data_IF_882196062403
#
_entry.id   IF_882196062403
#
_cell.length_a   1.000
_cell.length_b   1.000
_cell.length_c   1.000
_cell.angle_alpha   90.00
_cell.angle_beta   90.00
_cell.angle_gamma   90.00
#
_symmetry.space_group_name_H-M   'P 1'
#
loop_
_entity.id
_entity.type
_entity.pdbx_description
1 polymer ?
#
# COMPACT_ATOMS: atom_id res chain seq x y z
N UNK A 1 -1.30 10.35 -21.33
CA UNK A 1 -2.13 9.22 -21.98
C UNK A 1 -2.17 8.49 -20.92
N UNK A 2 -3.79 7.68 -21.32
CA UNK A 2 -4.52 6.98 -20.53
C UNK A 2 -3.35 5.99 -19.49
N UNK A 3 -3.37 5.54 -18.28
CA UNK A 3 -2.94 3.98 -17.67
C UNK A 3 -3.60 3.26 -18.25
N UNK A 4 -3.36 2.05 -18.29
CA UNK A 4 -4.03 0.77 -19.05
C UNK A 4 -4.29 -0.25 -17.22
N UNK A 5 -5.71 -0.16 -16.56
CA UNK A 5 -6.21 -0.47 -15.33
C UNK A 5 -6.52 -1.88 -15.68
N UNK A 6 -5.88 -3.30 -15.78
CA UNK A 6 -5.84 -4.22 -16.17
C UNK A 6 -7.51 -5.11 -14.51
N UNK A 7 -8.37 -5.51 -14.83
CA UNK A 7 -9.87 -6.06 -13.61
C UNK A 7 -9.87 -7.46 -13.91
N UNK A 8 -10.14 -7.65 -12.82
CA UNK A 8 -10.81 -9.54 -12.66
C UNK A 8 -12.08 -9.04 -11.31
N UNK A 9 -13.40 -9.16 -11.56
CA UNK A 9 -14.20 -9.60 -10.61
C UNK A 9 -14.20 -10.61 -9.78
N UNK A 10 -13.17 -11.82 -10.61
CA UNK A 10 -13.16 -12.96 -9.96
C UNK A 10 -11.83 -12.82 -9.06
N UNK A 11 -12.06 -13.36 -7.61
CA UNK A 11 -10.65 -13.04 -6.69
C UNK A 11 -10.80 -14.35 -6.13
N UNK A 12 -9.46 -14.58 -6.71
CA UNK A 12 -8.71 -16.04 -6.39
C UNK A 12 -6.76 -15.61 -7.03
N UNK A 13 -6.70 -16.80 -5.80
CA UNK A 13 -4.81 -16.43 -5.89
C UNK A 13 -4.15 -16.51 -7.66
N UNK A 14 -4.84 -16.86 -8.33
CA UNK A 14 -4.72 -17.69 -9.83
C UNK A 14 -4.92 -16.58 -10.48
N UNK A 15 -5.82 -15.57 -10.49
CA UNK A 15 -6.14 -14.62 -10.73
C UNK A 15 -5.53 -13.03 -10.62
N UNK A 16 -4.77 -13.13 -9.52
CA UNK A 16 -3.63 -12.40 -9.17
C UNK A 16 -2.88 -12.61 -10.19
N UNK A 17 -2.12 -13.62 -10.16
CA UNK A 17 -1.29 -14.00 -11.19
C UNK A 17 -1.15 -13.73 -12.48
N UNK A 18 -2.42 -13.98 -13.15
CA UNK A 18 -3.33 -13.88 -14.37
C UNK A 18 -3.64 -12.12 -14.09
N UNK A 19 -3.75 -11.13 -13.76
CA UNK A 19 -3.49 -10.14 -13.91
C UNK A 19 -2.03 -9.19 -14.08
N UNK A 20 -1.45 -10.01 -13.02
CA UNK A 20 0.54 -9.57 -13.72
C UNK A 20 0.77 -10.18 -14.15
N UNK A 21 0.59 -11.16 -15.07
CA UNK A 21 1.03 -11.31 -16.68
C UNK A 21 0.26 -10.36 -17.64
N UNK A 22 -1.01 -10.24 -17.53
CA UNK A 22 -1.58 -9.55 -18.09
C UNK A 22 -1.10 -8.00 -18.16
N UNK A 23 -0.22 -7.27 -17.37
CA UNK A 23 0.05 -5.58 -17.08
C UNK A 23 1.43 -5.92 -17.91
N UNK A 24 2.13 -7.03 -18.41
CA UNK A 24 3.36 -7.69 -19.00
C UNK A 24 4.38 -6.52 -18.86
N UNK A 25 5.09 -6.99 -17.38
CA UNK A 25 5.73 -6.15 -16.97
C UNK A 25 6.79 -7.22 -16.07
N UNK A 26 8.09 -7.69 -16.50
CA UNK A 26 8.87 -8.48 -15.91
C UNK A 26 9.47 -7.62 -14.29
N UNK A 27 9.72 -8.08 -13.68
CA UNK A 27 10.41 -7.37 -11.94
C UNK A 27 11.95 -8.09 -12.59
N UNK A 28 13.10 -7.45 -12.39
CA UNK A 28 14.30 -7.98 -12.62
C UNK A 28 15.22 -7.89 -11.47
N UNK A 29 15.35 -9.11 -11.18
CA UNK A 29 16.64 -9.04 -10.08
C UNK A 29 15.81 -9.20 -8.86
N UNK A 30 16.14 -9.42 -7.81
CA UNK A 30 16.13 -9.57 -6.65
C UNK A 30 14.50 -8.67 -5.86
N UNK A 31 13.41 -8.89 -6.18
CA UNK A 31 12.11 -8.71 -5.83
C UNK A 31 11.42 -8.35 -4.81
N UNK A 32 11.62 -7.25 -4.33
CA UNK A 32 10.75 -7.05 -2.84
C UNK A 32 8.93 -6.90 -2.77
N UNK A 33 8.90 -7.80 -2.32
CA UNK A 33 7.13 -8.10 -2.31
C UNK A 33 6.15 -6.61 -1.26
N UNK A 34 6.22 -6.15 -1.64
CA UNK A 34 5.25 -5.19 -0.09
C UNK A 34 4.03 -5.06 -0.19
N UNK A 35 4.00 -5.69 0.69
CA UNK A 35 2.45 -5.75 1.31
C UNK A 35 2.11 -5.23 2.59
N UNK A 36 0.98 -5.51 3.73
CA UNK A 36 0.35 -5.78 4.25
C UNK A 36 0.11 -6.74 5.20
N UNK A 37 1.03 -7.15 6.16
CA UNK A 37 1.18 -8.69 6.88
C UNK A 37 0.12 -8.44 8.01
N UNK A 38 -1.08 -7.65 8.36
CA UNK A 38 -1.47 -7.49 9.40
C UNK A 38 -1.06 -7.23 10.39
N UNK A 39 -2.06 -6.59 11.72
CA UNK A 39 -1.78 -6.28 12.85
C UNK A 39 -2.05 -7.34 13.53
N UNK A 40 -1.62 -7.65 14.92
CA UNK A 40 -1.97 -9.08 15.58
C UNK A 40 -3.84 -9.23 15.87
N UNK A 41 -4.29 -9.79 16.07
CA UNK A 41 -6.10 -9.99 15.82
C UNK A 41 -6.78 -9.47 15.00
N UNK A 42 -6.24 -8.66 14.02
CA UNK A 42 -6.84 -8.33 12.94
C UNK A 42 -7.50 -9.35 11.89
N UNK A 43 -8.85 -9.24 11.65
CA UNK A 43 -9.52 -10.64 10.88
C UNK A 43 -9.76 -10.34 9.65
N UNK A 44 -9.90 -9.00 8.85
CA UNK A 44 -9.90 -8.59 7.74
C UNK A 44 -8.59 -9.31 6.52
N UNK A 45 -7.12 -8.87 6.78
CA UNK A 45 -6.14 -8.84 6.17
C UNK A 45 -6.13 -9.98 5.02
N UNK A 46 -5.87 -10.08 4.10
CA UNK A 46 -5.17 -11.08 2.95
C UNK A 46 -4.25 -11.53 3.65
N UNK A 47 -4.09 -13.59 4.10
CA UNK A 47 -3.29 -14.32 4.93
C UNK A 47 -2.30 -14.40 3.43
N UNK A 48 -1.10 -15.54 3.96
CA UNK A 48 -0.45 -16.02 2.89
C UNK A 48 -0.60 -17.10 2.12
N UNK A 49 -1.69 -17.76 2.26
CA UNK A 49 -2.30 -18.75 1.42
C UNK A 49 -3.23 -17.91 0.40
N UNK A 50 -3.72 -16.40 -0.15
CA UNK A 50 -4.04 -16.01 -0.61
C UNK A 50 -2.78 -15.42 -1.86
N UNK A 51 -1.55 -14.92 -1.43
CA UNK A 51 -0.77 -14.02 -1.66
C UNK A 51 0.61 -15.26 -2.59
N UNK A 52 -0.07 -16.62 -1.90
CA UNK A 52 1.19 -17.73 -2.25
C UNK A 52 1.83 -17.42 -3.50
N UNK A 53 0.90 -18.00 -4.60
CA UNK A 53 0.81 -18.16 -5.99
C UNK A 53 2.21 -16.92 -6.51
N UNK A 54 1.61 -15.94 -6.42
CA UNK A 54 1.88 -14.19 -6.62
C UNK A 54 3.54 -14.26 -6.35
N UNK A 55 3.56 -14.44 -4.87
CA UNK A 55 5.05 -14.22 -4.34
C UNK A 55 5.94 -15.18 -5.20
N UNK A 56 5.57 -16.65 -4.94
CA UNK A 56 6.17 -17.83 -5.91
C UNK A 56 6.47 -17.51 -7.25
N UNK A 57 6.15 -16.85 -7.54
CA UNK A 57 5.46 -16.58 -9.40
C UNK A 57 7.34 -15.81 -9.52
N UNK A 58 7.14 -14.27 -8.93
CA UNK A 58 8.32 -13.58 -8.98
C UNK A 58 9.30 -14.04 -8.13
N UNK A 59 9.60 -15.18 -7.60
CA UNK A 59 10.67 -15.74 -6.55
C UNK A 59 10.82 -14.08 -5.30
N UNK A 60 9.84 -13.44 -4.69
CA UNK A 60 9.65 -12.63 -4.47
C UNK A 60 10.35 -12.73 -2.62
N UNK A 61 10.93 -11.72 -2.04
CA UNK A 61 11.16 -11.79 -0.55
C UNK A 61 9.56 -10.51 -0.08
N UNK A 62 9.05 -11.18 0.71
CA UNK A 62 8.10 -10.29 1.60
C UNK A 62 8.97 -9.06 2.48
N UNK A 63 8.99 -7.72 2.15
CA UNK A 63 9.33 -7.02 2.26
C UNK A 63 7.81 -6.05 3.53
N UNK A 64 8.40 -5.99 4.52
CA UNK A 64 7.70 -4.56 5.89
C UNK A 64 8.58 -3.47 6.24
N UNK A 65 7.78 -2.72 7.16
CA UNK A 65 8.62 -1.93 8.13
C UNK A 65 8.03 -1.63 9.34
N UNK A 66 9.15 -1.32 10.70
CA UNK A 66 8.06 -1.20 11.69
C UNK A 66 7.29 -0.16 12.05
N UNK A 67 6.13 -0.47 12.75
CA UNK A 67 5.63 1.17 13.24
C UNK A 67 5.99 1.85 14.05
N UNK A 68 5.23 3.16 13.50
CA UNK A 68 5.75 4.47 14.71
C UNK A 68 4.91 4.86 15.79
N UNK A 69 3.82 3.68 16.35
CA UNK A 69 2.84 4.01 17.20
C UNK A 69 2.62 2.30 17.90
N UNK A 70 2.56 2.80 19.10
CA UNK A 70 2.29 1.05 20.19
C UNK A 70 1.57 -0.17 19.51
N UNK A 71 2.33 -0.77 19.08
CA UNK A 71 1.72 -1.85 18.82
C UNK A 71 2.90 -3.78 18.36
N UNK A 72 2.28 -4.24 17.96
CA UNK A 72 3.08 -5.98 17.76
C UNK A 72 3.80 -5.64 16.71
N UNK A 73 4.09 -4.56 16.08
CA UNK A 73 5.05 -4.61 15.06
C UNK A 73 5.66 -3.38 15.08
N UNK A 74 5.72 -2.60 16.31
CA UNK A 74 6.47 -0.91 16.91
C UNK A 74 7.81 -1.69 16.98
N UNK A 75 8.79 -2.68 17.33
CA UNK A 75 10.17 -3.38 17.13
C UNK A 75 10.10 -4.22 15.99
N UNK A 76 10.81 -4.28 15.88
CA UNK A 76 11.89 -5.37 14.63
C UNK A 76 11.48 -7.00 15.76
N UNK A 77 11.80 -6.88 16.58
CA UNK A 77 11.94 -8.20 17.42
C UNK A 77 10.06 -8.83 17.61
N UNK A 78 9.38 -7.70 17.91
CA UNK A 78 8.07 -7.73 17.82
C UNK A 78 7.45 -8.18 16.48
N UNK A 79 7.23 -7.24 15.58
CA UNK A 79 7.03 -7.31 14.55
C UNK A 79 7.40 -8.63 13.62
N UNK A 80 8.88 -9.46 13.56
CA UNK A 80 9.33 -10.71 13.41
C UNK A 80 8.33 -11.94 14.20
N UNK A 81 8.04 -11.56 15.34
CA UNK A 81 6.91 -12.47 16.40
C UNK A 81 5.54 -12.58 15.49
N UNK A 82 5.04 -11.32 15.22
CA UNK A 82 3.90 -11.33 14.35
C UNK A 82 3.78 -12.06 12.94
N UNK A 83 5.04 -11.72 12.30
CA UNK A 83 4.92 -12.27 10.92
C UNK A 83 5.03 -14.19 10.55
N UNK A 84 5.62 -14.16 12.10
CA UNK A 84 5.73 -15.99 12.15
C UNK A 84 4.25 -16.33 12.50
N UNK A 85 3.71 -15.54 13.54
CA UNK A 85 2.36 -15.90 14.18
C UNK A 85 1.05 -16.09 12.66
N UNK A 86 1.13 -15.08 11.60
CA UNK A 86 0.12 -14.67 10.39
C UNK A 86 1.40 -16.05 9.58
N UNK A 87 1.86 -16.57 9.86
CA UNK A 87 2.64 -17.47 9.00
C UNK A 87 3.25 -16.89 8.11
N UNK A 88 3.74 -15.06 7.74
CA UNK A 88 4.74 -15.34 6.90
C UNK A 88 6.46 -16.01 6.34
N UNK A 89 6.52 -15.54 7.52
CA UNK A 89 8.07 -16.28 7.70
C UNK A 89 8.38 -17.59 8.08
N UNK A 90 6.63 -18.29 7.77
CA UNK A 90 6.87 -20.33 7.80
C UNK A 90 7.18 -20.48 6.67
N UNK A 91 6.00 -19.40 5.63
CA UNK A 91 6.34 -19.54 4.07
C UNK A 91 6.79 -18.59 3.37
N UNK A 92 7.55 -18.13 4.01
CA UNK A 92 8.59 -17.27 2.73
C UNK A 92 9.52 -16.81 2.94
N UNK A 93 10.55 -16.05 2.66
CA UNK A 93 11.58 -15.08 2.89
C UNK A 93 10.82 -13.49 3.27
N UNK A 94 11.18 -13.01 4.51
CA UNK A 94 10.83 -12.13 4.86
C UNK A 94 11.73 -11.39 5.35
N UNK A 95 11.84 -9.93 5.08
CA UNK A 95 12.70 -8.93 5.47
C UNK A 95 11.97 -7.79 6.08
N UNK A 96 12.45 -7.35 7.28
CA UNK A 96 11.59 -5.69 7.83
C UNK A 96 12.72 -5.16 7.97
N UNK A 97 12.39 -4.38 6.81
CA UNK A 97 13.32 -3.49 5.58
C UNK A 97 13.83 -2.47 6.67
N UNK A 98 13.04 -1.90 8.16
CA UNK A 98 14.23 -0.80 8.74
C UNK A 98 14.72 -1.29 10.17
N UNK A 99 14.84 -3.09 9.89
CA UNK A 99 15.08 -3.68 11.15
C UNK A 99 16.86 -3.39 11.79
N UNK A 100 17.70 -2.39 10.95
CA UNK A 100 18.80 -2.34 11.59
C UNK A 100 19.21 -0.19 11.27
N UNK A 101 19.71 0.46 11.75
CA UNK A 101 19.86 1.93 11.64
C UNK A 101 21.06 2.13 10.45
N UNK A 102 21.42 2.98 9.95
CA UNK A 102 20.42 4.21 9.67
C UNK A 102 19.61 3.94 8.71
N UNK A 103 18.08 4.83 8.71
CA UNK A 103 17.04 4.55 7.23
C UNK A 103 17.96 4.91 6.07
N UNK A 104 17.00 5.03 5.24
CA UNK A 104 17.42 5.36 3.64
C UNK A 104 16.84 6.99 3.46
N UNK A 105 17.63 7.50 3.22
CA UNK A 105 16.83 9.17 2.63
C UNK A 105 16.93 8.99 1.22
N UNK A 106 15.30 9.31 1.20
CA UNK A 106 15.54 9.79 -0.33
C UNK A 106 14.74 11.16 -0.75
N UNK A 107 15.38 11.86 -1.27
CA UNK A 107 14.90 12.83 -1.93
C UNK A 107 12.82 12.74 -2.44
N UNK A 108 12.67 14.05 -1.75
CA UNK A 108 11.42 14.85 -3.04
C UNK A 108 11.45 16.04 -3.47
N UNK A 109 11.92 16.07 -4.38
CA UNK A 109 12.46 17.45 -4.56
C UNK A 109 10.91 18.57 -5.39
N UNK A 110 9.65 18.02 -5.64
CA UNK A 110 8.63 18.76 -5.82
C UNK A 110 7.49 18.46 -5.13
N UNK A 111 7.84 17.94 -3.52
CA UNK A 111 6.64 17.43 -2.82
C UNK A 111 6.11 18.95 -1.85
N UNK A 112 4.94 18.67 -1.69
CA UNK A 112 3.75 19.91 -1.21
C UNK A 112 4.15 20.06 0.09
N UNK A 113 4.43 18.87 0.68
CA UNK A 113 4.50 19.29 2.63
C UNK A 113 5.78 18.26 3.09
N UNK A 114 6.07 17.68 1.96
CA UNK A 114 7.83 16.60 2.64
C UNK A 114 8.83 17.22 1.76
N UNK A 115 10.25 17.77 1.82
CA UNK A 115 10.86 17.48 0.59
C UNK A 115 11.65 16.08 0.65
N UNK A 116 11.86 15.30 2.01
CA UNK A 116 12.43 14.03 1.91
C UNK A 116 11.45 12.82 2.16
N UNK A 117 12.17 11.35 2.38
CA UNK A 117 11.39 10.57 2.86
C UNK A 117 12.32 9.75 3.48
N UNK A 118 12.60 8.79 4.87
CA UNK A 118 13.05 8.12 5.55
C UNK A 118 12.55 6.59 5.04
N UNK A 119 12.80 5.77 4.21
CA UNK A 119 12.83 4.67 3.96
C UNK A 119 13.48 3.59 5.03
N UNK A 120 12.95 2.25 5.38
CA UNK A 120 13.67 1.05 5.58
C UNK A 120 15.05 1.01 4.66
N UNK A 121 16.49 0.88 4.81
CA UNK A 121 17.35 1.28 4.59
C UNK A 121 17.23 -0.35 3.82
N UNK A 122 17.21 -1.29 3.60
CA UNK A 122 17.31 -2.42 3.28
C UNK A 122 16.48 -2.45 1.87
N UNK A 123 15.45 -2.03 1.49
CA UNK A 123 15.03 -1.37 0.55
C UNK A 123 16.17 -1.66 -0.70
N UNK A 124 17.35 -1.40 -0.32
CA UNK A 124 18.38 -1.12 -1.47
C UNK A 124 19.20 -2.23 -1.74
N UNK A 125 18.89 -3.48 -0.91
CA UNK A 125 18.54 -4.55 -0.96
C UNK A 125 18.42 -5.56 -2.00
N UNK A 126 17.30 -4.25 -3.03
CA UNK A 126 16.34 -4.96 -4.16
C UNK A 126 16.35 -4.35 -5.12
N UNK A 127 15.99 -4.83 -6.80
CA UNK A 127 16.07 -4.56 -7.99
C UNK A 127 15.21 -3.82 -8.71
N UNK A 128 13.76 -4.99 -7.96
CA UNK A 128 12.14 -4.15 -8.35
C UNK A 128 11.23 -4.80 -7.03
N UNK A 129 10.03 -4.04 -7.11
CA UNK A 129 9.24 -4.38 -6.54
C UNK A 129 7.88 -4.50 -6.72
N UNK A 130 7.27 -5.32 -6.14
CA UNK A 130 5.75 -6.06 -6.32
C UNK A 130 5.12 -5.40 -5.32
N UNK A 131 3.89 -4.58 -5.79
CA UNK A 131 3.10 -3.94 -4.56
C UNK A 131 2.15 -4.33 -4.98
N UNK A 132 1.68 -5.44 -3.42
CA UNK A 132 0.31 -5.87 -3.23
C UNK A 132 -0.49 -5.34 -2.38
N UNK A 133 -1.49 -4.45 -2.88
CA UNK A 133 -2.50 -3.82 -1.65
C UNK A 133 -3.52 -4.35 -1.17
N UNK A 134 -4.20 -4.77 0.16
CA UNK A 134 -5.45 -4.64 -0.48
C UNK A 134 -6.19 -3.35 0.28
N UNK A 135 -7.04 -3.39 -0.29
CA UNK A 135 -8.07 -2.27 -0.82
C UNK A 135 -8.99 -2.27 0.24
N UNK A 136 -9.13 -1.19 0.93
CA UNK A 136 -9.79 -0.65 2.19
C UNK A 136 -9.93 0.88 2.88
N UNK A 137 -10.87 0.88 3.47
CA UNK A 137 -11.13 2.08 4.68
C UNK A 137 -9.53 2.41 5.50
N UNK A 138 -9.24 3.23 5.85
CA UNK A 138 -8.13 3.76 6.69
C UNK A 138 -9.03 5.05 8.00
N UNK A 139 -8.37 4.49 9.05
CA UNK A 139 -8.61 6.12 9.72
C UNK A 139 -8.07 6.90 10.15
N UNK A 140 -7.47 7.44 8.97
CA UNK A 140 -6.30 8.60 9.29
C UNK A 140 -6.24 8.65 7.41
N UNK A 141 -5.97 7.69 6.48
CA UNK A 141 -5.72 8.29 5.07
C UNK A 141 -7.53 8.62 4.44
N UNK A 142 -8.09 8.09 4.97
CA UNK A 142 -9.44 7.60 4.15
C UNK A 142 -10.18 6.31 3.57
N UNK A 143 -8.70 6.07 2.82
CA UNK A 143 -8.03 4.42 2.29
C UNK A 143 -6.70 4.10 1.86
N UNK A 144 -6.80 2.67 2.04
CA UNK A 144 -5.27 2.40 2.10
C UNK A 144 -5.35 1.54 0.31
N UNK A 145 -4.03 1.29 -0.52
CA UNK A 145 -4.20 0.92 -1.15
C UNK A 145 -2.60 1.04 -1.71
N UNK A 146 -2.40 0.80 -3.43
CA UNK A 146 -0.97 1.16 -3.74
C UNK A 146 -0.16 2.06 -3.36
N UNK A 147 -0.94 3.70 -3.33
CA UNK A 147 -0.28 4.71 -2.99
C UNK A 147 0.26 4.73 -1.50
N UNK A 148 -0.60 3.99 -0.42
CA UNK A 148 -0.49 3.90 0.78
C UNK A 148 0.85 2.68 1.09
N UNK A 149 1.03 1.94 0.20
CA UNK A 149 1.92 0.99 0.42
C UNK A 149 3.32 1.55 -0.01
N UNK A 150 3.37 2.48 -1.43
CA UNK A 150 4.90 2.93 -1.07
C UNK A 150 5.09 3.84 -0.59
N UNK A 151 4.05 4.54 0.13
CA UNK A 151 4.30 6.00 1.55
C UNK A 151 4.90 4.84 2.34
N UNK A 152 3.63 5.17 3.41
CA UNK A 152 3.81 4.57 5.17
C UNK A 152 4.08 3.22 5.01
N UNK A 153 3.77 2.22 3.80
CA UNK A 153 4.83 1.01 3.89
C UNK A 153 5.92 0.55 3.62
N UNK A 154 6.51 1.52 2.62
CA UNK A 154 8.12 1.55 2.66
C UNK A 154 8.77 2.49 3.58
N UNK A 155 8.22 3.34 4.78
CA UNK A 155 8.65 4.32 5.37
C UNK A 155 8.85 3.84 6.39
N UNK A 156 10.67 4.05 6.98
CA UNK A 156 10.51 2.95 8.39
C UNK A 156 9.59 3.58 9.76
N UNK A 157 10.27 2.97 10.43
CA UNK A 157 9.16 3.61 12.18
C UNK A 157 9.74 5.41 11.91
N UNK A 158 10.78 5.62 11.70
CA UNK A 158 11.08 7.36 12.10
C UNK A 158 10.10 7.68 10.66
N UNK A 159 10.40 7.53 9.58
CA UNK A 159 9.63 7.81 8.05
C UNK A 159 8.20 7.74 8.40
N UNK A 160 7.70 6.98 9.24
CA UNK A 160 5.91 6.76 9.10
C UNK A 160 6.08 7.77 10.20
N UNK A 161 6.42 8.07 11.23
CA UNK A 161 6.51 9.39 12.26
C UNK A 161 6.14 10.50 11.34
N UNK A 162 7.10 11.31 10.49
CA UNK A 162 7.49 12.37 9.51
C UNK A 162 6.47 12.29 8.65
N UNK A 163 5.98 11.34 7.71
CA UNK A 163 5.15 11.42 6.81
C UNK A 163 3.73 11.76 7.80
N UNK A 164 3.18 11.09 8.68
CA UNK A 164 2.07 11.34 9.59
C UNK A 164 2.19 12.98 10.08
N UNK A 165 3.56 13.67 10.87
CA UNK A 165 3.75 14.57 11.22
C UNK A 165 3.89 15.70 9.90
N UNK A 166 3.75 15.53 8.82
CA UNK A 166 3.97 16.51 7.81
C UNK A 166 5.40 16.88 7.29
N UNK A 167 6.14 16.09 8.09
CA UNK A 167 7.73 16.95 8.14
C UNK A 167 7.97 16.86 9.70
N UNK A 168 7.30 16.53 10.64
CA UNK A 168 7.16 17.17 12.03
C UNK A 168 7.12 15.85 12.84
N UNK A 169 8.07 14.53 13.15
CA UNK A 169 7.70 13.28 13.62
C UNK A 169 6.83 13.45 14.96
N UNK A 170 7.06 14.79 15.54
CA UNK A 170 6.77 14.68 16.92
C UNK A 170 5.02 15.00 16.71
N UNK A 171 4.70 15.76 15.96
CA UNK A 171 3.11 16.27 15.62
C UNK A 171 2.46 14.71 14.92
N UNK A 172 2.68 13.72 15.13
CA UNK A 172 2.35 12.72 13.97
C UNK A 172 0.83 12.40 14.37
N UNK A 173 0.20 13.01 15.30
CA UNK A 173 -1.26 12.50 15.34
C UNK A 173 -1.96 14.30 15.29
N UNK A 174 -1.17 15.50 15.64
CA UNK A 174 -1.89 16.25 15.48
C UNK A 174 -1.45 17.41 14.33
N UNK A 175 -0.82 17.03 13.39
CA UNK A 175 -0.56 17.92 11.89
C UNK A 175 -1.93 17.85 11.70
N UNK A 176 -1.59 18.94 10.64
CA UNK A 176 -3.11 19.57 9.70
C UNK A 176 -2.90 18.40 8.63
N UNK A 177 -4.38 17.68 8.68
CA UNK A 177 -4.65 16.61 8.11
C UNK A 177 -4.62 16.77 6.50
N UNK A 178 -4.50 17.62 6.20
CA UNK A 178 -4.49 17.46 4.32
C UNK A 178 -2.97 17.92 4.04
N UNK A 179 -1.94 18.50 5.08
CA UNK A 179 -0.55 18.24 4.49
C UNK A 179 0.07 17.09 5.09
N UNK A 180 -0.49 16.21 5.77
CA UNK A 180 -0.77 14.96 6.18
C UNK A 180 -0.64 13.83 4.64
N UNK A 181 -1.82 14.23 4.04
CA UNK A 181 -2.34 13.31 2.89
C UNK A 181 -1.20 13.62 1.29
N UNK A 182 -0.97 15.15 1.82
CA UNK A 182 0.00 15.73 0.29
C UNK A 182 1.69 15.02 1.14
N UNK A 183 1.57 14.87 2.56
CA UNK A 183 2.90 14.00 2.78
C UNK A 183 3.25 13.10 2.16
N UNK A 184 1.76 11.80 2.29
CA UNK A 184 1.99 10.83 1.70
C UNK A 184 1.80 10.49 -0.03
N UNK A 185 1.41 11.27 -0.51
CA UNK A 185 1.75 11.75 -1.78
C UNK A 185 3.48 11.76 -2.18
N UNK A 186 4.25 12.80 -1.62
CA UNK A 186 5.02 13.02 -1.25
C UNK A 186 6.56 11.94 -1.13
N UNK A 187 6.05 10.85 0.12
CA UNK A 187 6.76 10.29 -0.23
C UNK A 187 6.52 8.85 -1.10
N UNK A 188 4.96 8.63 -1.51
CA UNK A 188 4.96 8.07 -2.52
C UNK A 188 5.84 8.03 -3.65
N UNK A 189 6.04 9.48 -4.20
CA UNK A 189 6.31 9.68 -5.66
C UNK A 189 8.18 9.31 -5.08
N UNK A 190 8.69 9.39 -3.96
CA UNK A 190 10.12 9.31 -3.65
C UNK A 190 10.41 7.64 -4.22
N UNK A 191 9.62 6.50 -3.67
CA UNK A 191 10.21 5.11 -3.74
C UNK A 191 9.51 4.88 -5.35
N UNK A 192 8.30 5.46 -6.00
CA UNK A 192 8.00 4.92 -7.52
C UNK A 192 9.62 5.55 -7.91
N UNK A 193 10.31 6.73 -7.87
CA UNK A 193 11.23 7.14 -8.13
C UNK A 193 12.44 6.28 -8.20
N UNK A 194 12.35 5.85 -7.08
CA UNK A 194 13.78 4.76 -6.80
C UNK A 194 13.87 4.05 -7.80
N UNK A 195 12.31 2.89 -7.42
CA UNK A 195 12.37 1.81 -8.75
C UNK A 195 12.37 2.08 -9.92
N UNK A 196 11.91 3.37 -10.28
CA UNK A 196 11.07 3.47 -11.44
C UNK A 196 10.17 2.66 -12.30
N UNK A 197 10.79 2.35 -13.10
CA UNK A 197 9.82 1.03 -14.33
C UNK A 197 9.63 -0.02 -14.06
N UNK A 198 10.53 -0.33 -12.35
CA UNK A 198 10.59 -1.77 -12.18
C UNK A 198 9.82 -1.94 -11.13
N UNK A 199 8.34 -1.59 -10.80
CA UNK A 199 7.35 -1.65 -9.89
C UNK A 199 6.27 -2.59 -10.86
N UNK A 200 5.70 -2.90 -10.33
CA UNK A 200 4.24 -3.93 -10.26
C UNK A 200 3.47 -3.69 -9.62
N UNK A 201 1.91 -2.85 -9.62
CA UNK A 201 0.73 -2.25 -8.47
C UNK A 201 -0.33 -3.87 -8.69
N UNK A 202 -0.86 -4.06 -7.57
CA UNK A 202 -1.77 -4.97 -7.57
C UNK A 202 -2.68 -4.81 -5.98
N UNK A 203 -3.99 -4.16 -6.35
CA UNK A 203 -4.70 -3.88 -5.49
C UNK A 203 -5.72 -4.95 -5.40
N UNK A 204 -6.42 -5.42 -4.09
CA UNK A 204 -7.68 -6.36 -4.00
C UNK A 204 -8.58 -6.18 -3.23
N UNK A 205 -9.67 -5.60 -3.92
CA UNK A 205 -10.79 -5.35 -3.19
C UNK A 205 -11.82 -6.14 -2.46
N UNK A 206 -11.24 -6.88 -1.72
CA UNK A 206 -11.99 -7.93 -0.56
C UNK A 206 -11.73 -7.65 0.43
N UNK A 207 -12.62 -8.09 1.10
CA UNK A 207 -13.13 -8.10 2.70
C UNK A 207 -12.82 -6.72 2.85
N UNK A 208 -13.79 -5.67 2.58
CA UNK A 208 -13.23 -4.12 2.53
C UNK A 208 -14.15 -3.70 3.90
N UNK A 209 -13.30 -3.51 4.92
CA UNK A 209 -13.56 -2.74 5.94
C UNK A 209 -13.67 -1.40 5.94
N UNK A 210 -14.17 -0.31 6.77
CA UNK A 210 -13.62 1.07 7.03
C UNK A 210 -12.55 1.23 8.05
N UNK A 211 -11.70 0.32 8.28
CA UNK A 211 -10.51 -0.12 8.97
C UNK A 211 -9.48 -0.55 8.48
N UNK A 212 -8.36 -0.13 8.86
CA UNK A 212 -7.14 -0.87 8.09
C UNK A 212 -6.92 -2.52 8.64
N UNK A 213 -5.47 -2.92 7.80
CA UNK A 213 -5.69 -4.00 8.18
C UNK A 213 -4.20 -3.75 9.63
N UNK A 214 -3.96 -2.57 9.71
CA UNK A 214 -2.95 -1.89 11.07
C UNK A 214 -3.85 -1.95 12.32
N UNK A 215 -5.32 -1.95 12.15
CA UNK A 215 -6.10 -1.86 13.52
C UNK A 215 -5.98 -3.21 14.20
N UNK A 216 -5.82 -3.43 15.07
CA UNK A 216 -5.84 -4.92 16.22
C UNK A 216 -7.50 -5.29 15.74
N UNK A 217 -8.18 -4.31 16.19
CA UNK A 217 -9.71 -4.89 16.12
C UNK A 217 -10.32 -3.66 14.95
N UNK A 218 -10.71 -4.37 14.04
CA UNK A 218 -11.25 -3.85 12.81
C UNK A 218 -12.50 -4.26 13.19
N UNK A 219 -13.87 -3.12 12.34
CA UNK A 219 -14.73 -3.43 11.95
C UNK A 219 -14.60 -4.38 11.17
N UNK A 220 -15.75 -5.44 10.60
CA UNK A 220 -16.08 -6.25 9.67
C UNK A 220 -16.43 -5.42 8.66
N UNK A 221 -15.79 -6.28 6.83
CA UNK A 221 -16.18 -5.65 6.07
C UNK A 221 -17.20 -5.14 5.81
N UNK A 222 -17.83 -3.99 5.43
CA UNK A 222 -18.68 -3.24 5.34
C UNK A 222 -19.58 -3.42 3.58
N UNK A 223 -18.90 -3.73 3.14
CA UNK A 223 -19.72 -3.99 1.67
C UNK A 223 -19.26 -5.38 0.99
N UNK A 224 -19.97 -6.02 -0.33
CA UNK A 224 -19.46 -6.97 -1.15
C UNK A 224 -17.98 -6.56 -1.80
N UNK A 225 -17.42 -7.71 -1.85
CA UNK A 225 -16.39 -7.82 -2.72
C UNK A 225 -16.34 -7.37 -4.04
N UNK A 226 -15.65 -6.82 -4.37
CA UNK A 226 -15.40 -5.92 -5.78
C UNK A 226 -14.47 -6.90 -6.51
N UNK A 227 -13.16 -7.07 -6.58
CA UNK A 227 -12.19 -7.46 -7.67
C UNK A 227 -11.20 -7.10 -7.46
N UNK A 228 -9.80 -7.70 -8.75
CA UNK A 228 -8.69 -6.87 -8.49
C UNK A 228 -8.32 -6.35 -9.69
N UNK A 229 -7.37 -5.70 -9.21
CA UNK A 229 -6.69 -4.50 -10.11
C UNK A 229 -5.56 -4.57 -10.13
N UNK A 230 -4.76 -4.46 -11.77
CA UNK A 230 -3.57 -4.53 -11.83
C UNK A 230 -3.08 -3.00 -12.96
N UNK A 231 -1.86 -2.59 -12.02
CA UNK A 231 -1.08 -1.39 -13.19
C UNK A 231 0.25 -0.94 -12.97
N UNK A 232 0.77 -0.84 -13.62
CA UNK A 232 1.91 0.11 -14.08
C UNK A 232 1.84 1.25 -13.25
N UNK A 233 0.77 1.91 -13.10
CA UNK A 233 0.78 3.13 -12.13
C UNK A 233 -0.12 3.17 -11.18
N UNK A 234 0.86 3.22 -10.11
CA UNK A 234 0.01 3.29 -8.55
C UNK A 234 -1.07 4.46 -8.31
N UNK A 235 -1.11 5.64 -9.28
CA UNK A 235 -1.98 6.67 -9.00
C UNK A 235 -3.53 5.84 -9.59
N UNK A 236 -3.66 5.27 -10.75
CA UNK A 236 -4.47 4.99 -11.56
C UNK A 236 -4.99 3.75 -11.66
N UNK A 237 -4.64 2.65 -10.34
CA UNK A 237 -4.65 1.50 -9.63
C UNK A 237 -5.87 1.89 -8.56
N UNK A 238 -5.23 3.20 -8.06
CA UNK A 238 -6.19 3.17 -6.79
C UNK A 238 -7.41 4.29 -7.22
N UNK A 239 -7.30 5.06 -8.42
CA UNK A 239 -8.41 5.62 -8.70
C UNK A 239 -9.61 4.76 -9.05
N UNK A 240 -8.97 3.90 -9.80
CA UNK A 240 -9.76 3.07 -10.43
C UNK A 240 -10.66 1.92 -9.29
N UNK A 241 -10.22 1.95 -8.58
CA UNK A 241 -10.64 0.91 -7.13
C UNK A 241 -11.28 2.05 -6.12
N UNK A 242 -10.82 3.45 -6.46
CA UNK A 242 -12.24 4.83 -6.19
C UNK A 242 -13.43 4.17 -6.59
N UNK A 243 -13.35 4.60 -7.71
CA UNK A 243 -14.28 4.75 -9.02
C UNK A 243 -15.02 3.30 -8.53
N UNK A 244 -14.63 2.23 -8.52
CA UNK A 244 -15.56 0.93 -8.41
C UNK A 244 -16.27 1.21 -7.09
N UNK A 245 -15.67 1.42 -5.91
CA UNK A 245 -16.07 1.90 -4.93
C UNK A 245 -17.88 2.55 -4.90
N UNK A 246 -17.14 3.84 -5.65
CA UNK A 246 -18.18 4.64 -5.46
C UNK A 246 -19.44 4.52 -6.59
N UNK A 247 -19.31 3.68 -7.95
CA UNK A 247 -19.84 2.74 -8.56
C UNK A 247 -21.14 1.70 -8.02
N UNK A 248 -20.30 0.92 -7.00
CA UNK A 248 -21.28 -0.38 -6.46
C UNK A 248 -22.69 0.52 -6.18
N UNK A 249 -23.66 -0.35 -6.43
CA UNK A 249 -24.70 -0.61 -5.68
C UNK A 249 -25.20 -1.10 -4.47
N UNK A 250 -23.77 -1.71 -3.86
CA UNK A 250 -23.87 -2.28 -2.77
C UNK A 250 -24.45 -1.16 -1.75
N UNK A 251 -25.32 -1.28 -0.51
CA UNK A 251 -25.44 -0.13 0.59
C UNK A 251 -24.47 -0.09 1.29
N UNK A 252 -23.81 -1.05 1.44
CA UNK A 252 -22.57 -0.48 2.52
C UNK A 252 -21.56 0.13 2.10
N UNK A 253 -21.81 0.43 0.77
CA UNK A 253 -21.10 1.02 0.65
C UNK A 253 -20.59 2.62 0.91
N UNK A 254 -21.76 2.43 1.25
CA UNK A 254 -21.96 4.09 1.90
C UNK A 254 -21.33 4.37 2.98
N UNK A 255 -21.27 3.33 3.45
CA UNK A 255 -20.21 3.72 5.02
C UNK A 255 -18.79 3.72 4.69
N UNK A 256 -18.01 3.04 4.02
CA UNK A 256 -16.39 3.17 3.15
C UNK A 256 -17.14 4.44 2.30
N UNK A 257 -17.72 5.13 1.48
CA UNK A 257 -17.38 6.07 0.89
C UNK A 257 -17.46 7.61 2.27
N UNK A 258 -18.33 7.55 3.02
CA UNK A 258 -18.29 8.78 4.28
C UNK A 258 -16.71 8.35 4.57
N UNK A 259 -16.16 6.93 5.09
CA UNK A 259 -14.76 7.18 5.85
C UNK A 259 -13.83 8.00 4.73
N UNK A 260 -13.92 7.88 3.73
CA UNK A 260 -13.05 8.21 2.19
C UNK A 260 -13.28 9.93 2.70
N UNK A 261 -14.61 10.12 2.26
CA UNK A 261 -15.24 11.67 2.33
C UNK A 261 -14.63 12.32 4.05
N UNK A 262 -15.16 11.64 4.56
CA UNK A 262 -14.68 12.89 5.93
C UNK A 262 -13.49 12.62 6.24
N UNK A 263 -12.67 12.19 5.85
CA UNK A 263 -11.12 11.99 5.60
C UNK A 263 -10.29 12.11 4.62
N UNK A 264 -11.03 13.57 3.47
CA UNK A 264 -10.43 13.43 2.24
C UNK A 264 -9.72 12.58 1.48
N UNK A 265 -10.13 11.60 1.99
CA UNK A 265 -9.17 10.56 1.52
C UNK A 265 -8.41 10.69 -0.28
N UNK A 266 -9.45 11.62 -0.93
CA UNK A 266 -8.96 11.56 -2.44
C UNK A 266 -8.12 12.44 -2.59
N UNK A 267 -7.81 13.16 -1.99
CA UNK A 267 -6.32 14.33 -1.74
C UNK A 267 -4.82 13.79 -2.09
N UNK A 268 -4.89 12.06 -1.60
CA UNK A 268 -3.71 11.87 -1.82
C UNK A 268 -3.42 11.24 -3.34
N UNK A 269 -4.78 10.65 -3.99
CA UNK A 269 -4.53 10.24 -5.66
C UNK A 269 -4.45 11.66 -5.90
N UNK A 270 -5.01 12.88 -6.13
CA UNK A 270 -4.99 14.14 -6.70
C UNK A 270 -3.88 14.86 -6.40
N UNK A 271 -3.02 14.77 -5.18
CA UNK A 271 -1.46 15.42 -4.80
C UNK A 271 -0.59 14.60 -6.04
N UNK A 272 -0.86 12.80 -5.71
CA UNK A 272 0.14 12.29 -6.49
C UNK A 272 0.34 12.33 -8.13
N UNK A 273 -1.31 12.75 -8.25
CA UNK A 273 -1.57 13.13 -10.03
C UNK A 273 -0.48 14.04 -10.04
N UNK A 274 -0.81 15.46 -9.10
CA UNK A 274 -0.17 17.06 -9.55
C UNK A 274 1.17 16.90 -9.36
N UNK A 275 1.79 15.30 -8.53
CA UNK A 275 3.73 15.42 -8.61
C UNK A 275 3.98 14.38 -10.10
N UNK A 276 2.81 14.23 -10.81
CA UNK A 276 3.83 13.85 -12.18
C UNK A 276 4.16 12.69 -12.39
N UNK A 277 4.22 11.46 -11.33
CA UNK A 277 5.05 10.02 -11.43
C UNK A 277 3.54 9.30 -11.83
N UNK A 278 2.17 9.84 -12.42
CA UNK A 278 1.45 8.95 -12.90
C UNK A 278 0.08 9.78 -12.91
N UNK A 279 -0.90 8.76 -13.34
CA UNK A 279 -2.18 9.67 -13.74
C UNK A 279 -3.61 8.82 -13.10
N UNK A 280 -4.61 9.93 -12.95
CA UNK A 280 -5.66 9.61 -12.37
C UNK A 280 -6.25 8.88 -13.85
N UNK A 281 -6.01 9.23 -15.00
CA UNK A 281 -7.23 8.73 -16.70
C UNK A 281 -6.48 7.58 -16.44
N UNK A 282 -7.62 6.40 -16.91
CA UNK A 282 -6.89 5.53 -16.83
C UNK A 282 -7.91 4.59 -18.15
N UNK A 283 -8.07 3.20 -18.96
CA UNK A 283 -8.80 2.71 -19.29
C UNK A 283 -8.78 1.02 -18.38
N UNK A 284 -9.78 0.98 -18.11
CA UNK A 284 -9.96 -0.61 -17.35
C UNK A 284 -10.27 -1.70 -18.47
N UNK A 285 -9.44 -2.33 -18.46
CA UNK A 285 -9.73 -4.02 -19.01
C UNK A 285 -9.80 -4.77 -18.41
N UNK A 286 -11.38 -5.77 -19.13
CA UNK A 286 -11.62 -6.39 -17.88
C UNK A 286 -11.06 -7.87 -18.35
N UNK A 287 -10.93 -9.01 -17.51
CA UNK A 287 -9.89 -10.57 -17.41
C UNK A 287 -10.85 -11.45 -17.55
#
# INVERSE_FOLDING_TARGET
MKAKVYFSREITPEKVVALYRAVGRELPGKVAVKLHSGEQGNQNFLGPDFWRPMIEAVHGTVVECNTAYEGERNTTEKHRRTMIKHGWSTNFDVDILDAESPDLELAVPNGRSIQKNFVGKDIANYDSMLVLSHFKGHPMGGFGGALKQLSIGCASSYGKAYIHGAGEPEKIWTADHDSFLDAMADAASSVAEYFKDKTVFINVMKNMSVDCDCCAVAEDPCMADIGILASLDPIAVDQACLDLVYASDDPGRDHLVERIESLNGVRTVESAAALGFGTREYELVEL
#
